data_IF_363729791704
#
_entry.id   IF_363729791704
#
_cell.length_a   1.000
_cell.length_b   1.000
_cell.length_c   1.000
_cell.angle_alpha   90.00
_cell.angle_beta   90.00
_cell.angle_gamma   90.00
#
_symmetry.space_group_name_H-M   'P 1'
#
loop_
_entity.id
_entity.type
_entity.pdbx_description
1 polymer ?
#
# COMPACT_ATOMS: atom_id res chain seq x y z
N UNK A 1 -15.98 10.46 -15.97
CA UNK A 1 -14.40 10.37 -15.54
C UNK A 1 -14.39 10.99 -14.32
N UNK A 2 -13.89 10.59 -13.52
CA UNK A 2 -13.54 11.18 -12.06
C UNK A 2 -13.06 13.03 -12.14
N UNK A 3 -12.56 13.00 -13.25
CA UNK A 3 -11.91 14.33 -14.00
C UNK A 3 -13.16 15.16 -14.05
N UNK A 4 -14.23 14.93 -14.20
CA UNK A 4 -15.39 15.90 -14.99
C UNK A 4 -16.02 16.50 -13.75
N UNK A 5 -16.02 15.87 -12.51
CA UNK A 5 -16.53 16.25 -10.82
C UNK A 5 -15.53 17.03 -10.32
N UNK A 6 -14.64 17.36 -10.47
CA UNK A 6 -13.66 18.45 -10.25
C UNK A 6 -13.74 19.96 -10.82
N UNK A 7 -13.54 20.86 -10.25
CA UNK A 7 -13.58 22.59 -11.07
C UNK A 7 -11.91 22.42 -11.35
N UNK A 8 -12.08 23.91 -12.42
CA UNK A 8 -10.38 23.95 -12.80
C UNK A 8 -9.66 24.48 -12.13
N UNK A 9 -8.64 23.52 -11.95
CA UNK A 9 -7.44 23.71 -11.13
C UNK A 9 -6.42 22.79 -11.78
N UNK A 10 -4.86 23.06 -11.63
CA UNK A 10 -4.04 22.13 -11.96
C UNK A 10 -4.26 20.83 -11.06
N UNK A 11 -4.52 19.65 -12.04
CA UNK A 11 -4.42 18.28 -12.34
C UNK A 11 -2.79 17.76 -11.72
N UNK A 12 -2.96 17.52 -10.41
CA UNK A 12 -1.23 16.77 -10.97
C UNK A 12 -1.52 15.39 -11.74
N UNK A 13 -0.73 15.06 -12.53
CA UNK A 13 -0.61 13.34 -13.57
C UNK A 13 -0.16 12.60 -12.73
N UNK A 14 -1.36 11.70 -12.68
CA UNK A 14 -0.94 10.33 -12.04
C UNK A 14 -0.98 9.52 -13.23
N UNK A 15 0.33 9.15 -13.34
CA UNK A 15 1.10 7.87 -14.68
C UNK A 15 0.71 6.71 -14.80
N UNK A 16 0.56 5.98 -13.35
CA UNK A 16 0.00 4.83 -13.35
C UNK A 16 -1.45 4.52 -12.44
N UNK A 17 -1.12 5.40 -11.57
CA UNK A 17 -2.53 5.47 -10.61
C UNK A 17 -3.79 5.71 -11.60
N UNK A 18 -4.83 4.48 -11.15
CA UNK A 18 -5.88 4.54 -11.93
C UNK A 18 -7.40 4.88 -11.07
N UNK A 19 -6.98 5.14 -10.07
CA UNK A 19 -8.01 4.67 -8.93
C UNK A 19 -8.37 5.99 -7.67
N UNK A 20 -6.85 6.97 -8.24
CA UNK A 20 -6.44 8.42 -7.45
C UNK A 20 -6.53 9.93 -8.27
N UNK A 21 -7.24 10.33 -8.24
CA UNK A 21 -6.98 11.64 -9.20
C UNK A 21 -6.94 12.90 -8.30
N UNK A 22 -5.80 13.52 -8.09
CA UNK A 22 -5.17 14.89 -7.02
C UNK A 22 -5.55 15.96 -7.95
N UNK A 23 -6.45 17.10 -7.74
CA UNK A 23 -6.68 18.48 -8.33
C UNK A 23 -6.02 19.25 -7.72
N UNK A 24 -4.73 19.96 -7.44
CA UNK A 24 -4.81 21.66 -6.94
C UNK A 24 -5.30 22.95 -7.33
N UNK A 25 -6.11 23.34 -6.22
CA UNK A 25 -6.41 24.82 -6.65
C UNK A 25 -5.28 25.95 -5.73
N UNK A 26 -5.67 26.94 -6.34
CA UNK A 26 -5.20 28.19 -6.15
C UNK A 26 -4.05 28.66 -6.97
N UNK A 27 -3.31 29.66 -6.46
CA UNK A 27 -2.04 30.45 -7.47
C UNK A 27 -0.91 30.10 -6.63
N UNK A 28 -0.11 29.16 -7.57
CA UNK A 28 1.20 28.57 -7.25
C UNK A 28 2.10 29.84 -6.57
N UNK A 29 1.71 31.10 -6.05
CA UNK A 29 2.88 32.14 -5.57
C UNK A 29 2.15 31.46 -3.83
N UNK A 30 2.82 30.72 -3.66
CA UNK A 30 2.23 30.45 -2.25
C UNK A 30 1.39 30.96 -1.20
N UNK A 31 0.67 30.77 -0.49
CA UNK A 31 -0.15 30.88 0.43
C UNK A 31 0.79 31.77 1.54
N UNK A 32 1.08 32.51 2.14
CA UNK A 32 1.48 33.39 2.88
C UNK A 32 1.24 33.04 4.19
N UNK A 33 2.02 31.65 4.59
CA UNK A 33 1.32 31.24 6.11
C UNK A 33 1.22 29.29 5.74
N UNK A 34 1.53 29.23 4.47
CA UNK A 34 1.59 27.44 4.45
C UNK A 34 2.69 27.06 4.68
N UNK A 35 2.54 25.48 4.94
CA UNK A 35 3.69 25.05 5.37
C UNK A 35 4.70 25.21 4.36
N UNK A 36 5.68 24.58 4.54
CA UNK A 36 7.08 24.87 3.96
C UNK A 36 6.71 23.48 2.54
N UNK A 37 6.93 23.38 1.34
CA UNK A 37 6.24 22.33 0.03
C UNK A 37 5.13 22.13 0.10
N UNK A 38 4.18 23.18 0.52
CA UNK A 38 2.61 23.45 -0.16
C UNK A 38 2.32 24.03 -1.28
N UNK A 39 2.26 24.24 -2.63
CA UNK A 39 2.01 25.18 -3.47
C UNK A 39 0.29 25.43 -3.86
N UNK A 40 -0.65 25.03 -3.52
CA UNK A 40 -1.55 24.99 -2.97
C UNK A 40 -2.66 25.66 -2.32
N UNK A 41 -3.60 26.09 -2.10
CA UNK A 41 -4.49 27.07 -1.24
C UNK A 41 -5.39 25.23 -0.56
N UNK A 42 -6.02 24.82 -1.56
CA UNK A 42 -6.63 23.68 -1.11
C UNK A 42 -6.52 22.43 -2.38
N UNK A 43 -6.86 21.64 -2.12
CA UNK A 43 -6.34 20.32 -3.38
C UNK A 43 -7.92 19.48 -2.95
N UNK A 44 -7.90 18.75 -3.92
CA UNK A 44 -9.05 17.78 -3.88
C UNK A 44 -8.64 16.22 -4.17
N UNK A 45 -8.64 15.14 -3.67
CA UNK A 45 -8.30 14.00 -3.81
C UNK A 45 -9.76 13.03 -4.23
N UNK A 46 -9.57 12.55 -5.47
CA UNK A 46 -10.61 11.75 -5.35
C UNK A 46 -10.42 10.15 -5.77
N UNK A 47 -11.28 9.36 -4.86
CA UNK A 47 -10.68 7.76 -4.99
C UNK A 47 -11.70 7.47 -6.07
N UNK A 48 -11.71 6.64 -6.73
CA UNK A 48 -12.41 5.65 -7.89
C UNK A 48 -13.10 4.40 -7.14
N UNK A 49 -14.12 4.02 -7.24
CA UNK A 49 -15.01 3.48 -6.36
C UNK A 49 -13.95 1.70 -7.24
N UNK A 50 -12.71 1.10 -7.04
CA UNK A 50 -12.94 0.03 -7.56
C UNK A 50 -13.90 -1.24 -8.02
N UNK A 51 -14.67 -1.32 -7.25
CA UNK A 51 -15.58 -2.13 -7.40
C UNK A 51 -16.68 -1.84 -8.57
N UNK A 52 -16.74 -0.77 -8.48
CA UNK A 52 -17.90 -0.24 -9.19
C UNK A 52 -17.47 0.79 -10.34
N UNK A 53 -17.52 0.89 -11.72
CA UNK A 53 -16.87 1.27 -12.31
C UNK A 53 -17.43 2.64 -12.63
N UNK A 54 -16.63 3.59 -12.95
CA UNK A 54 -17.68 5.01 -13.09
C UNK A 54 -18.39 5.58 -11.90
N UNK A 55 -18.16 4.92 -10.90
CA UNK A 55 -18.17 5.83 -9.46
C UNK A 55 -17.25 5.71 -8.54
N UNK A 56 -17.41 7.20 -7.80
CA UNK A 56 -16.22 7.18 -6.91
C UNK A 56 -16.98 6.93 -5.33
N UNK A 57 -15.52 6.20 -4.92
CA UNK A 57 -15.49 5.91 -3.35
C UNK A 57 -16.05 7.10 -2.41
N UNK A 58 -14.81 8.17 -2.64
CA UNK A 58 -14.67 8.97 -1.14
C UNK A 58 -14.11 10.34 -2.14
N UNK A 59 -14.38 11.58 -1.78
CA UNK A 59 -13.44 12.57 -1.87
C UNK A 59 -12.81 13.34 -0.46
N UNK A 60 -11.81 13.58 -0.81
CA UNK A 60 -10.84 14.60 0.33
C UNK A 60 -10.66 16.23 0.06
N UNK A 61 -10.95 16.81 1.10
CA UNK A 61 -10.99 18.10 0.20
C UNK A 61 -9.75 18.63 1.38
N UNK A 62 -8.60 18.42 0.79
CA UNK A 62 -7.22 18.62 1.91
C UNK A 62 -6.96 20.36 1.56
N UNK A 63 -7.05 20.60 3.35
CA UNK A 63 -6.70 21.95 3.46
C UNK A 63 -5.55 22.54 4.23
N UNK A 64 -4.43 22.99 4.16
CA UNK A 64 -3.72 23.54 4.58
C UNK A 64 -3.23 24.29 6.19
N UNK A 65 -2.61 23.51 6.56
CA UNK A 65 -2.78 24.65 8.37
C UNK A 65 -2.47 25.67 8.17
N UNK A 66 -2.48 26.44 8.98
CA UNK A 66 -1.95 28.22 8.57
C UNK A 66 -2.69 29.35 7.74
N UNK A 67 -3.90 28.69 7.47
CA UNK A 67 -4.08 29.66 6.32
C UNK A 67 -4.83 30.65 6.78
N UNK A 68 -5.13 31.70 6.90
CA UNK A 68 -6.36 32.76 6.99
C UNK A 68 -7.39 32.90 6.40
N UNK A 69 -7.20 31.99 4.98
CA UNK A 69 -8.51 31.97 3.87
C UNK A 69 -8.95 30.95 4.15
N UNK A 70 -9.02 30.05 5.03
CA UNK A 70 -9.54 28.66 5.85
C UNK A 70 -11.50 28.39 5.53
N UNK A 71 -12.02 29.85 6.18
CA UNK A 71 -13.34 29.77 6.19
C UNK A 71 -14.30 29.83 4.45
N UNK A 72 -13.24 30.89 3.79
CA UNK A 72 -13.70 30.44 2.25
C UNK A 72 -13.66 29.23 1.73
N UNK A 73 -12.38 28.93 1.61
CA UNK A 73 -12.05 27.15 1.45
C UNK A 73 -13.34 26.00 2.16
N UNK A 74 -13.60 26.44 3.65
CA UNK A 74 -14.66 25.39 4.14
C UNK A 74 -16.00 25.95 3.70
N UNK A 75 -16.18 26.92 3.47
CA UNK A 75 -17.31 27.28 2.89
C UNK A 75 -17.80 26.77 1.22
N UNK A 76 -16.65 26.75 0.50
CA UNK A 76 -16.51 26.11 -1.01
C UNK A 76 -16.36 24.37 -0.61
N UNK A 77 -15.90 23.94 -0.01
CA UNK A 77 -15.98 22.89 0.61
C UNK A 77 -17.59 22.05 1.11
N UNK A 78 -17.98 22.68 1.55
CA UNK A 78 -19.06 22.73 2.19
C UNK A 78 -20.40 22.75 1.26
N UNK A 79 -20.24 23.78 0.31
CA UNK A 79 -21.13 24.20 -1.57
C UNK A 79 -20.91 22.92 -2.43
N UNK A 80 -19.83 21.76 -1.97
CA UNK A 80 -19.47 21.12 -3.29
C UNK A 80 -19.86 19.57 -2.22
N UNK A 81 -19.86 19.62 -1.49
CA UNK A 81 -20.60 18.44 -0.41
C UNK A 81 -22.29 18.00 -0.93
N UNK A 82 -22.59 19.37 -1.27
CA UNK A 82 -24.43 19.15 -1.09
C UNK A 82 -24.83 18.43 -2.23
N UNK A 83 -23.70 18.35 -3.35
CA UNK A 83 -24.21 17.75 -4.46
C UNK A 83 -23.44 16.34 -4.70
N UNK A 84 -22.39 15.87 -4.20
CA UNK A 84 -21.59 14.95 -4.55
C UNK A 84 -22.24 13.45 -4.35
N UNK A 85 -22.15 12.84 -5.35
CA UNK A 85 -22.82 11.10 -5.55
C UNK A 85 -21.61 10.36 -4.46
N UNK A 86 -20.35 10.88 -3.53
CA UNK A 86 -20.20 10.12 -2.30
C UNK A 86 -20.08 11.07 -1.56
N UNK A 87 -19.08 10.15 -0.28
CA UNK A 87 -18.83 10.88 0.82
C UNK A 87 -17.41 11.54 0.43
N UNK A 88 -18.05 13.13 1.57
CA UNK A 88 -16.95 13.83 1.23
C UNK A 88 -16.32 14.17 2.81
N UNK A 89 -15.00 14.49 3.09
CA UNK A 89 -14.16 14.79 4.29
C UNK A 89 -13.41 15.54 4.11
N UNK A 90 -12.94 16.68 4.46
CA UNK A 90 -12.07 17.85 4.56
C UNK A 90 -11.24 17.30 5.57
N UNK A 91 -9.93 17.58 5.22
CA UNK A 91 -8.70 16.61 6.41
C UNK A 91 -7.96 18.23 6.30
N UNK A 92 -7.37 18.51 7.68
CA UNK A 92 -6.37 19.87 7.51
C UNK A 92 -5.15 18.66 7.74
N UNK A 93 -3.83 19.63 6.65
CA UNK A 93 -2.52 18.75 6.57
C UNK A 93 -2.04 20.19 7.05
N UNK A 94 -1.07 19.39 7.53
CA UNK A 94 -0.41 17.83 7.70
C UNK A 94 -1.02 17.66 8.74
N UNK A 95 -1.52 16.17 8.65
CA UNK A 95 -2.08 15.27 9.50
C UNK A 95 -0.70 14.51 10.49
N UNK A 96 -0.88 15.27 12.02
CA UNK A 96 0.25 14.84 12.69
C UNK A 96 0.00 14.01 14.22
N UNK A 97 -1.30 13.36 14.09
CA UNK A 97 -2.06 12.70 14.89
C UNK A 97 -2.58 11.49 13.91
N UNK A 98 -2.62 10.72 13.82
CA UNK A 98 -3.31 9.24 12.97
C UNK A 98 -3.18 7.75 13.82
N UNK A 99 -4.60 7.13 13.59
CA UNK A 99 -4.51 5.83 13.32
C UNK A 99 -4.16 4.91 12.43
N UNK A 100 -3.13 4.40 11.89
CA UNK A 100 -2.79 3.67 11.21
C UNK A 100 -3.31 2.20 11.07
N UNK A 101 -3.97 1.46 10.14
CA UNK A 101 -4.19 0.38 10.30
C UNK A 101 -3.47 -0.68 9.54
N UNK A 102 -2.63 -0.12 8.88
CA UNK A 102 -2.08 -1.60 7.87
C UNK A 102 -0.25 -1.09 7.82
N UNK A 103 0.15 -1.89 7.84
CA UNK A 103 1.65 -1.97 8.11
C UNK A 103 2.22 -1.74 6.84
N UNK A 104 2.40 -1.56 5.92
CA UNK A 104 2.56 -0.56 4.57
C UNK A 104 3.00 0.68 4.57
N UNK A 105 1.35 0.68 4.90
CA UNK A 105 1.46 2.86 5.32
C UNK A 105 2.57 2.74 6.88
N UNK A 106 2.32 2.14 7.42
CA UNK A 106 3.34 2.88 8.52
C UNK A 106 4.67 2.52 8.03
N UNK A 107 5.02 1.53 7.00
CA UNK A 107 6.45 1.93 6.63
C UNK A 107 6.66 2.75 5.79
N UNK A 108 5.59 3.35 5.08
CA UNK A 108 5.74 4.10 4.07
C UNK A 108 6.16 5.84 4.96
N UNK A 109 5.61 5.68 5.69
CA UNK A 109 5.19 6.84 6.75
C UNK A 109 6.89 7.32 7.17
N UNK A 110 7.74 5.88 7.43
CA UNK A 110 8.64 6.27 8.36
C UNK A 110 10.06 6.52 7.13
N UNK A 111 9.22 5.95 5.68
CA UNK A 111 10.38 6.64 4.46
C UNK A 111 10.08 8.01 4.26
N UNK A 112 8.76 8.57 4.47
CA UNK A 112 8.25 10.01 4.27
C UNK A 112 8.99 10.99 5.00
N UNK A 113 9.79 10.54 6.36
CA UNK A 113 10.07 11.15 7.51
C UNK A 113 9.02 11.63 8.60
N UNK A 114 7.53 10.95 8.06
CA UNK A 114 6.49 11.19 9.25
C UNK A 114 6.11 10.26 10.23
N UNK A 115 6.75 9.65 10.27
CA UNK A 115 6.22 8.43 11.60
C UNK A 115 6.02 8.84 12.57
N UNK A 116 6.17 10.38 12.78
CA UNK A 116 5.59 10.51 14.26
C UNK A 116 4.66 10.90 14.39
N UNK A 117 3.39 11.14 13.07
CA UNK A 117 2.28 10.96 12.92
C UNK A 117 1.37 9.79 13.29
N UNK A 118 2.12 8.82 13.26
CA UNK A 118 1.72 7.45 13.75
C UNK A 118 1.28 7.77 15.19
N UNK A 119 0.43 7.27 15.63
CA UNK A 119 -0.08 7.61 17.38
C UNK A 119 -1.03 6.13 17.58
N UNK A 120 -1.72 5.51 16.86
CA UNK A 120 -2.27 3.99 16.97
C UNK A 120 -2.08 3.29 15.51
N UNK A 121 -1.98 2.07 16.08
CA UNK A 121 -1.79 0.99 14.60
C UNK A 121 -2.66 0.01 15.37
N UNK A 122 -3.64 -0.89 14.19
CA UNK A 122 -3.95 -2.15 14.17
C UNK A 122 -3.08 -3.28 14.08
N UNK A 123 -3.36 -4.57 14.32
CA UNK A 123 -2.95 -5.87 13.77
C UNK A 123 -0.92 -5.95 14.32
N UNK A 124 -0.79 -5.15 15.85
CA UNK A 124 0.86 -4.95 15.92
C UNK A 124 1.04 -6.13 15.70
N UNK A 125 1.18 -7.25 16.25
CA UNK A 125 2.21 -8.64 16.43
C UNK A 125 2.25 -8.46 15.05
N UNK A 126 2.12 -8.82 13.98
CA UNK A 126 2.37 -8.85 12.23
C UNK A 126 3.29 -7.29 11.95
N UNK A 127 3.11 -6.49 12.61
CA UNK A 127 3.95 -5.16 12.02
C UNK A 127 5.14 -5.50 12.34
N UNK A 128 6.07 -5.63 11.18
CA UNK A 128 7.60 -5.88 11.05
C UNK A 128 8.14 -4.71 11.03
N UNK A 129 8.02 -3.33 11.39
CA UNK A 129 8.73 -2.13 11.94
C UNK A 129 9.73 -1.90 13.85
N UNK A 130 10.21 -2.41 13.65
CA UNK A 130 11.18 -2.32 15.12
C UNK A 130 10.63 -1.19 15.96
N UNK A 131 10.76 -0.11 15.43
CA UNK A 131 10.20 1.61 16.02
C UNK A 131 8.69 1.41 16.67
N UNK A 132 8.26 0.70 15.38
CA UNK A 132 6.33 0.60 16.12
C UNK A 132 6.21 -0.10 17.03
N UNK A 133 7.11 -1.62 17.55
CA UNK A 133 6.91 -2.24 18.30
C UNK A 133 7.79 -1.71 19.52
N UNK A 134 8.53 -1.33 19.69
CA UNK A 134 9.54 -0.08 20.51
C UNK A 134 8.79 1.03 20.97
N UNK A 135 8.01 1.77 20.45
CA UNK A 135 6.84 3.16 20.64
C UNK A 135 5.68 2.36 21.33
N UNK A 136 4.93 1.34 20.85
CA UNK A 136 3.88 0.48 21.52
C UNK A 136 4.06 0.21 22.84
N UNK A 137 5.45 -0.33 22.95
CA UNK A 137 5.81 -0.52 24.28
C UNK A 137 5.53 -0.08 25.68
N UNK A 138 5.82 1.27 24.65
CA UNK A 138 5.80 2.65 25.82
C UNK A 138 4.50 3.11 25.88
N UNK A 139 3.18 2.33 25.58
CA UNK A 139 2.31 2.70 25.60
C UNK A 139 1.47 2.55 26.98
N UNK A 140 1.26 4.20 27.98
CA UNK A 140 0.54 3.97 28.84
C UNK A 140 1.43 4.45 29.76
N UNK A 141 2.63 5.15 29.11
CA UNK A 141 4.08 5.52 30.37
C UNK A 141 3.89 7.00 29.76
N UNK A 142 3.58 7.99 30.23
CA UNK A 142 3.10 8.92 30.32
C UNK A 142 4.50 10.16 30.19
N UNK A 143 5.56 9.75 30.38
CA UNK A 143 6.68 10.84 29.88
C UNK A 143 7.42 9.94 28.84
N UNK A 144 6.28 8.92 27.82
CA UNK A 144 7.23 8.38 27.06
C UNK A 144 6.62 9.40 25.51
N UNK A 145 7.84 9.83 24.78
CA UNK A 145 7.59 10.52 23.72
C UNK A 145 7.18 9.91 22.66
N UNK A 146 5.69 10.21 22.14
CA UNK A 146 4.99 9.56 20.92
C UNK A 146 4.92 8.39 21.35
N UNK A 147 4.44 7.71 21.87
CA UNK A 147 3.99 6.72 22.32
C UNK A 147 2.59 5.84 21.04
N UNK A 148 2.63 4.98 21.22
CA UNK A 148 1.79 4.03 19.96
C UNK A 148 1.11 3.65 20.93
N UNK A 149 -0.10 3.67 20.28
CA UNK A 149 -2.04 2.82 21.27
C UNK A 149 -1.57 1.68 20.40
N UNK A 150 -1.65 0.37 20.71
CA UNK A 150 -2.57 -0.78 20.25
C UNK A 150 -3.68 -0.79 20.07
N UNK A 151 -4.62 -0.44 18.85
CA UNK A 151 -6.29 -0.58 18.63
C UNK A 151 -6.56 -1.56 18.26
N UNK A 152 -6.19 -2.77 18.64
CA UNK A 152 -6.79 -4.01 18.24
C UNK A 152 -6.75 -4.72 16.76
N UNK A 153 -7.73 -5.33 16.43
CA UNK A 153 -7.69 -5.83 15.21
C UNK A 153 -8.24 -4.62 14.35
N UNK A 154 -7.83 -4.58 12.81
CA UNK A 154 -8.04 -3.71 11.88
C UNK A 154 -9.54 -4.06 11.07
N UNK A 155 -10.03 -5.51 11.54
CA UNK A 155 -11.19 -5.86 10.97
C UNK A 155 -12.43 -5.69 12.48
N UNK A 156 -12.21 -5.91 13.92
CA UNK A 156 -12.54 -5.22 15.04
C UNK A 156 -12.21 -3.70 15.95
N UNK A 157 -11.87 -3.22 15.49
CA UNK A 157 -10.38 -1.97 16.11
C UNK A 157 -11.61 -1.59 17.51
N UNK A 158 -10.69 -1.05 18.37
CA UNK A 158 -10.49 -0.62 19.86
C UNK A 158 -11.39 0.50 19.77
N UNK A 159 -12.45 1.13 19.60
CA UNK A 159 -13.06 2.17 19.55
C UNK A 159 -12.58 3.42 20.37
N UNK A 160 -12.59 3.32 21.50
CA UNK A 160 -12.11 3.41 23.10
C UNK A 160 -11.14 4.27 23.07
N UNK A 161 -10.21 2.93 22.20
CA UNK A 161 -8.92 3.65 22.44
C UNK A 161 -8.45 4.87 21.28
N UNK A 162 -9.17 4.30 20.20
CA UNK A 162 -8.70 5.21 19.10
C UNK A 162 -9.90 6.42 19.47
N UNK A 163 -10.89 7.16 20.06
CA UNK A 163 -11.21 8.31 20.69
C UNK A 163 -10.38 8.69 21.60
N UNK A 164 -9.49 8.27 23.07
CA UNK A 164 -8.56 8.39 23.67
C UNK A 164 -7.05 9.15 22.61
N UNK A 165 -7.16 8.29 21.71
CA UNK A 165 -6.00 9.03 20.98
C UNK A 165 -5.91 10.54 20.60
N UNK A 166 -7.54 10.33 19.95
CA UNK A 166 -7.72 11.79 19.47
C UNK A 166 -7.44 12.08 18.24
N UNK A 167 -7.37 11.62 17.23
CA UNK A 167 -7.16 11.52 15.75
C UNK A 167 -7.35 11.97 15.26
N UNK A 168 -6.53 12.70 14.12
CA UNK A 168 -7.30 13.67 13.52
C UNK A 168 -7.35 13.25 11.74
N UNK A 169 -6.91 11.99 11.20
CA UNK A 169 -7.69 11.09 10.13
C UNK A 169 -7.40 9.86 10.76
N UNK A 170 -8.16 8.66 10.30
CA UNK A 170 -7.74 7.38 10.36
C UNK A 170 -7.66 6.67 8.61
N UNK A 171 -6.46 6.17 8.57
CA UNK A 171 -5.71 5.65 7.49
C UNK A 171 -6.01 3.73 7.54
N UNK A 172 -7.02 3.49 6.57
CA UNK A 172 -7.37 1.93 6.83
C UNK A 172 -7.28 1.66 5.09
N UNK A 173 -7.70 -0.01 4.99
CA UNK A 173 -8.16 -0.11 3.73
C UNK A 173 -10.00 -0.82 3.13
N UNK A 174 -10.28 0.21 2.26
CA UNK A 174 -11.38 -0.56 2.10
C UNK A 174 -11.39 -1.51 1.65
N UNK A 175 -13.11 -2.42 1.70
CA UNK A 175 -13.11 -3.35 1.23
C UNK A 175 -14.34 -3.37 0.66
N UNK A 176 -14.73 -4.56 -0.67
CA UNK A 176 -16.17 -4.43 -1.01
C UNK A 176 -17.23 -4.52 -0.17
N UNK A 177 -18.62 -4.16 -0.10
CA UNK A 177 -19.71 -4.24 0.77
C UNK A 177 -19.68 -3.56 2.11
N UNK A 178 -18.46 -2.79 2.44
CA UNK A 178 -18.00 -2.58 3.38
C UNK A 178 -19.40 -1.83 4.30
N UNK A 179 -20.21 -1.38 3.96
CA UNK A 179 -21.45 -0.84 4.15
C UNK A 179 -21.20 0.30 5.15
N UNK A 180 -20.42 0.85 5.05
CA UNK A 180 -19.36 1.63 5.97
C UNK A 180 -18.55 0.94 7.21
N UNK A 181 -17.68 2.01 8.09
CA UNK A 181 -16.90 1.54 8.80
C UNK A 181 -17.56 1.62 10.51
N UNK A 182 -19.15 1.54 10.62
CA UNK A 182 -20.20 0.64 11.52
C UNK A 182 -19.74 2.19 12.84
N UNK A 183 -18.87 1.96 14.28
CA UNK A 183 -18.65 2.64 15.14
C UNK A 183 -17.42 3.75 14.78
N UNK A 184 -16.67 3.55 13.95
CA UNK A 184 -15.56 5.14 13.41
C UNK A 184 -16.66 5.62 12.41
N UNK A 185 -17.50 5.66 11.87
CA UNK A 185 -18.46 6.64 10.91
C UNK A 185 -19.14 7.99 12.29
N UNK A 186 -19.02 7.06 13.73
CA UNK A 186 -19.99 8.09 14.21
C UNK A 186 -18.73 9.10 15.29
N UNK A 187 -17.92 8.99 14.51
CA UNK A 187 -16.51 9.55 15.80
C UNK A 187 -16.08 10.89 14.65
N UNK A 188 -16.62 11.32 13.51
CA UNK A 188 -16.35 12.41 12.98
C UNK A 188 -15.17 12.71 12.51
N UNK A 189 -14.11 12.04 12.36
CA UNK A 189 -12.83 11.73 11.79
C UNK A 189 -12.71 11.26 10.90
N UNK A 190 -12.15 12.39 9.93
CA UNK A 190 -11.57 11.82 8.37
C UNK A 190 -11.00 10.43 8.38
N UNK A 191 -11.36 9.36 7.45
CA UNK A 191 -11.28 8.20 7.33
C UNK A 191 -11.07 7.62 6.20
N UNK A 192 -9.56 7.73 6.24
CA UNK A 192 -8.70 8.14 4.81
C UNK A 192 -8.64 6.35 4.37
N UNK A 193 -9.65 6.21 2.89
CA UNK A 193 -9.79 4.94 2.71
C UNK A 193 -8.76 4.90 1.55
N UNK A 194 -7.56 3.78 1.65
CA UNK A 194 -6.55 4.07 1.00
C UNK A 194 -6.38 2.56 0.32
N UNK A 195 -7.37 2.88 -1.31
CA UNK A 195 -7.96 1.59 -2.13
C UNK A 195 -6.41 1.38 -3.00
N UNK A 196 -5.11 2.15 -2.30
CA UNK A 196 -4.35 1.60 -3.37
C UNK A 196 -3.71 -0.36 -3.59
N UNK A 197 -4.44 -0.87 -2.86
CA UNK A 197 -4.07 -2.30 -3.18
C UNK A 197 -4.89 -2.90 -4.35
N UNK A 198 -5.70 -1.84 -4.65
CA UNK A 198 -6.72 -2.16 -5.48
C UNK A 198 -6.12 -2.02 -7.09
N UNK A 199 -4.95 -1.32 -6.99
CA UNK A 199 -4.72 -0.61 -7.95
C UNK A 199 -3.77 -2.25 -8.91
N UNK A 200 -4.26 -2.17 -10.39
CA UNK A 200 -3.46 -3.19 -10.73
C UNK A 200 -2.31 -3.22 -11.37
N UNK A 201 -1.62 -2.14 -11.60
CA UNK A 201 -0.47 -1.67 -11.96
C UNK A 201 0.47 -1.03 -10.37
N UNK A 202 1.88 -2.35 -10.38
CA UNK A 202 2.55 -2.22 -9.44
C UNK A 202 3.02 -0.76 -8.88
N UNK A 203 3.62 -0.43 -10.02
CA UNK A 203 3.88 1.64 -10.18
C UNK A 203 2.40 2.56 -9.69
N UNK A 204 1.38 1.61 -10.16
CA UNK A 204 -0.04 2.50 -10.05
C UNK A 204 -0.10 2.63 -8.20
N UNK A 205 -0.10 1.31 -7.48
CA UNK A 205 0.13 1.27 -6.13
C UNK A 205 0.82 1.83 -5.42
N UNK A 206 2.36 2.56 -6.02
CA UNK A 206 3.51 2.74 -5.49
C UNK A 206 3.30 4.87 -5.65
N UNK A 207 2.46 4.77 -6.47
CA UNK A 207 2.23 6.35 -7.05
C UNK A 207 1.45 7.02 -5.94
N UNK A 208 0.48 6.55 -5.12
CA UNK A 208 -0.50 6.79 -3.58
C UNK A 208 0.58 7.41 -2.75
N UNK A 209 1.63 7.10 -2.89
CA UNK A 209 3.00 7.73 -2.08
C UNK A 209 2.59 9.51 -2.42
N UNK A 210 2.50 10.08 -3.26
CA UNK A 210 1.79 11.29 -3.41
C UNK A 210 1.24 11.59 -2.74
N UNK A 211 -0.11 10.92 -2.39
CA UNK A 211 -1.11 11.48 -1.34
C UNK A 211 -0.96 11.31 -0.07
N UNK A 212 -0.52 10.29 0.04
CA UNK A 212 -0.03 10.07 1.25
C UNK A 212 1.13 11.37 1.85
N UNK A 213 2.09 11.45 1.01
CA UNK A 213 3.12 12.34 0.94
C UNK A 213 2.56 14.46 1.05
N UNK A 214 1.05 14.36 0.79
CA UNK A 214 0.18 15.80 0.89
C UNK A 214 -0.84 15.60 1.93
N UNK A 215 -0.72 14.47 2.50
CA UNK A 215 -1.59 14.11 4.02
C UNK A 215 -0.78 14.60 5.07
N UNK A 216 0.71 14.15 5.02
CA UNK A 216 1.08 13.64 6.41
C UNK A 216 2.59 14.90 6.08
N UNK A 217 3.48 15.21 7.21
CA UNK A 217 4.21 16.18 7.33
C UNK A 217 5.22 15.92 7.95
N UNK A 218 6.42 16.26 8.07
CA UNK A 218 7.82 15.72 8.77
C UNK A 218 8.19 17.10 9.74
N UNK A 219 9.10 16.86 10.54
CA UNK A 219 9.79 18.06 11.28
C UNK A 219 10.62 18.72 10.75
N UNK A 220 11.26 18.22 9.59
CA UNK A 220 12.47 18.97 9.17
C UNK A 220 12.09 20.38 8.39
N UNK A 221 10.91 20.32 7.91
CA UNK A 221 10.57 21.08 7.16
C UNK A 221 9.00 22.42 8.61
N UNK A 222 9.35 21.84 9.70
CA UNK A 222 8.39 22.82 10.20
C UNK A 222 8.68 23.61 10.41
N UNK A 223 8.06 25.27 10.50
CA UNK A 223 7.70 26.69 10.01
C UNK A 223 6.58 26.70 11.24
N UNK A 224 7.17 27.92 11.65
CA UNK A 224 5.79 28.44 12.79
C UNK A 224 5.14 27.33 13.69
N UNK A 225 5.82 25.90 13.70
CA UNK A 225 5.18 25.03 15.07
C UNK A 225 3.88 24.26 13.98
N UNK A 226 4.31 24.62 12.62
CA UNK A 226 3.51 23.43 11.78
C UNK A 226 4.63 23.03 10.87
N UNK A 227 4.49 21.25 10.98
CA UNK A 227 5.42 20.17 10.15
C UNK A 227 5.20 20.90 8.32
N UNK A 228 6.30 20.52 7.98
CA UNK A 228 6.30 20.42 7.04
C UNK A 228 5.79 19.52 5.80
N UNK A 229 5.49 19.49 4.80
CA UNK A 229 4.51 18.61 3.98
C UNK A 229 5.75 17.55 3.41
N UNK A 230 5.53 16.20 2.98
CA UNK A 230 6.25 15.05 2.77
C UNK A 230 6.00 15.25 1.15
N UNK A 231 5.34 16.32 0.30
CA UNK A 231 5.10 15.34 -0.83
C UNK A 231 6.27 15.94 -1.36
N UNK A 232 7.17 16.63 -1.60
CA UNK A 232 8.15 16.93 -1.94
C UNK A 232 9.14 15.34 -1.93
N UNK A 233 9.38 15.04 -0.43
CA UNK A 233 10.20 13.54 -0.38
C UNK A 233 9.16 12.80 -1.23
N UNK A 234 7.84 12.29 -1.44
CA UNK A 234 7.01 11.76 -2.12
C UNK A 234 7.44 11.06 -3.49
N UNK A 235 7.36 12.47 -4.12
CA UNK A 235 8.12 12.38 -5.62
C UNK A 235 9.01 11.97 -5.93
N UNK A 236 10.13 12.76 -4.89
CA UNK A 236 11.10 12.20 -5.05
C UNK A 236 11.72 10.51 -4.96
N UNK A 237 11.06 9.94 -3.68
CA UNK A 237 11.03 8.67 -3.83
C UNK A 237 10.26 7.89 -4.98
N UNK A 238 9.28 8.52 -5.24
CA UNK A 238 8.49 7.67 -5.97
C UNK A 238 9.37 7.65 -7.55
N UNK A 239 9.67 8.74 -7.35
CA UNK A 239 10.81 8.83 -9.67
C UNK A 239 12.12 8.44 -9.00
N UNK A 240 12.61 7.61 -7.70
CA UNK A 240 13.50 6.79 -7.55
C UNK A 240 12.78 5.20 -8.09
N UNK A 241 11.83 5.10 -7.44
CA UNK A 241 10.86 3.83 -7.66
C UNK A 241 11.20 3.28 -9.16
N UNK A 242 10.19 4.30 -9.56
CA UNK A 242 9.67 4.38 -11.10
C UNK A 242 11.13 3.80 -11.90
N UNK A 243 12.15 4.89 -11.89
CA UNK A 243 13.20 4.73 -12.66
C UNK A 243 14.10 2.76 -12.61
N UNK A 244 13.97 3.15 -11.23
CA UNK A 244 14.56 1.24 -10.80
C UNK A 244 13.13 0.50 -11.69
N UNK A 245 12.63 0.28 -11.06
CA UNK A 245 11.37 -0.56 -11.86
C UNK A 245 11.48 -0.47 -13.64
N UNK A 246 11.47 0.30 -14.13
CA UNK A 246 11.48 0.44 -15.20
C UNK A 246 12.88 -0.03 -15.70
N UNK A 247 13.93 0.43 -15.36
CA UNK A 247 15.21 -0.02 -15.28
C UNK A 247 15.58 -1.57 -15.36
N UNK A 248 14.62 -2.02 -14.25
CA UNK A 248 14.33 -3.85 -14.13
C UNK A 248 14.08 -4.39 -15.36
N UNK A 249 12.74 -3.89 -15.76
CA UNK A 249 11.70 -4.29 -16.71
C UNK A 249 12.61 -4.49 -18.16
N UNK A 250 13.35 -3.49 -18.50
CA UNK A 250 13.89 -3.43 -19.55
C UNK A 250 14.99 -4.26 -20.15
N UNK A 251 15.84 -4.44 -18.40
CA UNK A 251 17.16 -5.65 -18.69
C UNK A 251 16.04 -6.89 -18.79
N UNK A 252 15.31 -6.86 -17.84
CA UNK A 252 14.44 -8.31 -18.09
C UNK A 252 14.34 -8.97 -19.26
N UNK A 253 13.58 -7.90 -19.90
CA UNK A 253 12.73 -8.08 -21.21
C UNK A 253 14.28 -8.25 -22.64
N UNK A 254 15.85 -7.99 -22.32
CA UNK A 254 16.91 -8.20 -22.84
C UNK A 254 17.24 -9.53 -23.35
N UNK A 255 16.89 -10.78 -22.14
CA UNK A 255 17.08 -12.04 -22.27
C UNK A 255 15.96 -12.86 -22.86
N UNK A 256 15.90 -13.92 -22.96
CA UNK A 256 15.19 -14.85 -23.18
C UNK A 256 13.99 -15.25 -22.19
N UNK A 257 12.92 -15.79 -22.34
CA UNK A 257 12.22 -16.13 -21.58
C UNK A 257 12.70 -16.55 -20.25
N UNK A 258 12.41 -16.28 -18.79
CA UNK A 258 13.03 -16.99 -17.87
C UNK A 258 12.39 -18.35 -17.56
N UNK A 259 12.85 -18.96 -16.69
CA UNK A 259 12.19 -19.96 -15.63
C UNK A 259 10.51 -19.98 -14.95
N UNK A 260 9.97 -20.78 -14.97
CA UNK A 260 8.37 -20.85 -14.85
C UNK A 260 8.53 -20.75 -13.01
N UNK A 261 7.70 -19.60 -13.09
CA UNK A 261 7.40 -19.34 -11.05
C UNK A 261 6.24 -19.86 -10.31
N UNK A 262 5.64 -20.51 -9.68
CA UNK A 262 4.45 -20.63 -9.13
C UNK A 262 4.62 -20.29 -7.58
N UNK A 263 3.77 -19.86 -7.23
CA UNK A 263 3.55 -18.92 -5.95
C UNK A 263 2.24 -19.18 -5.19
N UNK A 264 3.28 -18.72 -3.83
CA UNK A 264 1.62 -19.51 -2.90
C UNK A 264 1.92 -20.86 -2.85
N UNK A 265 1.02 -21.53 -1.77
CA UNK A 265 1.01 -22.27 -0.92
C UNK A 265 -0.69 -23.14 -1.02
N UNK A 266 -1.19 -24.10 -1.04
CA UNK A 266 -2.43 -24.40 -0.97
C UNK A 266 -3.03 -23.70 1.03
N UNK A 267 -4.40 -23.64 0.72
CA UNK A 267 -4.91 -23.29 2.14
C UNK A 267 -6.10 -23.71 2.53
N UNK A 268 -6.28 -24.70 3.46
CA UNK A 268 -6.88 -25.78 3.56
C UNK A 268 -7.40 -26.37 2.23
N UNK A 269 -8.30 -26.24 1.54
CA UNK A 269 -8.93 -26.90 0.49
C UNK A 269 -8.31 -25.95 -0.95
N UNK A 270 -7.88 -24.83 -0.37
CA UNK A 270 -7.75 -23.51 -2.19
C UNK A 270 -6.92 -23.66 -2.01
N UNK A 271 -6.22 -23.66 -3.07
CA UNK A 271 -4.92 -22.68 -3.77
C UNK A 271 -4.80 -21.39 -4.27
N UNK A 272 -4.77 -20.47 -3.47
CA UNK A 272 -5.10 -19.21 -3.94
C UNK A 272 -3.47 -18.70 -4.81
N UNK A 273 -3.95 -18.26 -5.80
CA UNK A 273 -2.93 -17.73 -6.98
C UNK A 273 -2.76 -16.08 -7.52
N UNK A 274 -2.20 -15.99 -8.10
CA UNK A 274 -2.62 -14.22 -8.47
C UNK A 274 -2.99 -14.56 -10.26
N UNK A 275 -3.88 -13.94 -10.57
CA UNK A 275 -4.70 -13.33 -11.46
C UNK A 275 -3.42 -12.98 -12.51
N UNK A 276 -3.57 -13.18 -14.07
CA UNK A 276 -2.41 -12.73 -14.97
C UNK A 276 -2.32 -11.27 -14.41
N UNK A 277 -3.29 -10.81 -14.78
CA UNK A 277 -3.82 -9.27 -14.61
C UNK A 277 -3.81 -8.62 -13.32
N UNK A 278 -3.40 -9.55 -12.26
CA UNK A 278 -3.17 -9.30 -10.72
C UNK A 278 -2.00 -8.13 -10.93
N UNK A 279 -1.49 -7.55 -9.85
CA UNK A 279 0.24 -7.05 -9.49
C UNK A 279 1.22 -7.77 -9.28
N UNK A 280 0.93 -9.13 -8.76
CA UNK A 280 1.98 -10.11 -8.93
C UNK A 280 2.18 -11.00 -10.18
N UNK A 281 0.83 -11.11 -11.04
CA UNK A 281 1.02 -11.42 -12.06
C UNK A 281 1.54 -10.71 -13.19
N UNK A 282 1.44 -9.25 -12.93
CA UNK A 282 2.02 -8.18 -13.62
C UNK A 282 3.67 -7.97 -13.48
N UNK A 283 3.94 -8.56 -12.40
CA UNK A 283 5.64 -8.37 -11.91
C UNK A 283 6.21 -9.69 -12.49
N UNK A 284 5.32 -10.74 -12.56
CA UNK A 284 6.44 -11.70 -13.43
C UNK A 284 6.21 -11.71 -14.61
N UNK A 285 5.29 -11.00 -15.16
CA UNK A 285 5.70 -10.70 -16.50
C UNK A 285 6.73 -9.49 -16.99
N UNK A 286 6.85 -9.15 -16.16
CA UNK A 286 7.91 -7.60 -16.35
C UNK A 286 9.41 -8.18 -15.91
N UNK A 287 9.15 -9.56 -15.28
CA UNK A 287 10.36 -9.88 -14.48
C UNK A 287 10.74 -11.05 -15.77
N UNK A 288 10.27 -11.08 -16.82
CA UNK A 288 10.16 -11.88 -18.13
C UNK A 288 10.01 -13.35 -17.73
N UNK A 289 9.38 -13.62 -16.63
CA UNK A 289 9.21 -15.15 -16.06
C UNK A 289 8.22 -15.94 -16.61
N UNK A 290 8.39 -17.35 -17.02
CA UNK A 290 6.96 -18.23 -17.05
C UNK A 290 6.01 -17.77 -16.02
N UNK A 291 4.61 -17.63 -16.56
CA UNK A 291 3.38 -17.92 -15.40
C UNK A 291 2.40 -18.74 -15.83
N UNK A 292 2.12 -19.79 -15.31
CA UNK A 292 1.07 -20.77 -15.55
C UNK A 292 -0.60 -20.40 -15.73
N UNK A 293 -0.56 -19.15 -15.33
CA UNK A 293 -1.84 -18.52 -16.00
C UNK A 293 -1.21 -16.89 -16.06
N UNK A 294 -0.02 -16.99 -16.44
CA UNK A 294 -0.03 -15.47 -17.57
C UNK A 294 -0.73 -15.08 -18.44
N UNK A 295 -1.96 -15.75 -19.06
CA UNK A 295 -3.13 -15.10 -20.17
C UNK A 295 -4.18 -14.87 -19.14
N UNK A 296 -4.64 -14.91 -17.80
CA UNK A 296 -5.80 -15.03 -17.18
C UNK A 296 -5.75 -13.44 -17.26
N UNK A 297 -7.40 -12.71 -17.21
CA UNK A 297 -7.23 -11.78 -17.51
C UNK A 297 -7.80 -11.08 -15.89
N UNK A 298 -7.99 -11.97 -15.05
CA UNK A 298 -8.37 -11.80 -13.29
C UNK A 298 -7.37 -10.39 -12.82
N UNK A 299 -7.50 -9.52 -12.41
CA UNK A 299 -6.98 -8.69 -11.45
C UNK A 299 -6.31 -8.69 -10.10
N UNK A 300 -7.18 -10.05 -9.55
CA UNK A 300 -7.29 -10.50 -8.02
C UNK A 300 -6.59 -12.03 -8.33
N UNK A 301 -6.87 -12.40 -6.79
CA UNK A 301 -6.20 -14.04 -6.82
C UNK A 301 -7.75 -14.79 -7.39
N UNK A 302 -6.81 -16.11 -7.96
CA UNK A 302 -7.61 -17.16 -8.59
C UNK A 302 -7.89 -18.02 -6.99
N UNK A 303 -8.85 -18.55 -6.73
CA UNK A 303 -9.25 -19.35 -6.26
C UNK A 303 -9.26 -21.25 -6.62
N UNK A 304 -8.11 -21.42 -6.46
CA UNK A 304 -8.09 -23.06 -7.12
C UNK A 304 -8.13 -24.25 -6.46
N UNK A 305 -8.54 -25.58 -7.03
CA UNK A 305 -8.40 -26.69 -5.90
C UNK A 305 -6.86 -27.21 -6.21
N UNK A 306 -6.32 -27.67 -5.32
CA UNK A 306 -4.71 -28.12 -5.43
C UNK A 306 -4.59 -29.01 -6.89
N UNK A 307 -5.33 -29.73 -6.86
CA UNK A 307 -5.53 -30.77 -8.28
C UNK A 307 -5.62 -29.39 -9.74
N UNK A 308 -5.99 -28.48 -9.72
CA UNK A 308 -6.05 -27.70 -10.72
C UNK A 308 -4.88 -26.85 -11.01
N UNK A 309 -4.27 -26.42 -10.02
CA UNK A 309 -2.95 -26.15 -9.84
C UNK A 309 -2.05 -27.09 -10.56
N UNK A 310 -2.26 -28.11 -9.83
CA UNK A 310 -1.13 -29.66 -9.84
C UNK A 310 -1.32 -29.87 -11.74
N UNK A 311 -2.64 -29.78 -12.42
CA UNK A 311 -2.54 -29.73 -13.54
C UNK A 311 -2.18 -29.46 -14.50
N UNK A 312 -1.94 -28.19 -14.11
CA UNK A 312 -0.79 -26.76 -14.87
C UNK A 312 0.36 -26.92 -14.86
N UNK A 313 0.89 -27.39 -13.21
CA UNK A 313 2.18 -26.61 -12.91
C UNK A 313 3.37 -27.33 -12.44
N UNK A 314 2.68 -29.22 -12.89
CA UNK A 314 3.73 -30.02 -12.39
C UNK A 314 5.27 -29.91 -12.97
N UNK A 315 5.25 -28.88 -14.06
CA UNK A 315 6.75 -28.79 -15.00
C UNK A 315 6.76 -27.22 -14.52
N UNK A 316 6.63 -26.41 -13.02
CA UNK A 316 7.05 -25.64 -13.07
C UNK A 316 8.73 -25.64 -12.89
N UNK A 317 9.86 -24.45 -12.49
CA UNK A 317 10.90 -24.34 -12.19
C UNK A 317 10.74 -23.94 -10.92
N UNK A 318 10.62 -23.35 -10.46
CA UNK A 318 10.63 -22.78 -9.09
C UNK A 318 9.41 -22.49 -8.61
N UNK A 319 9.69 -22.98 -7.27
CA UNK A 319 8.33 -22.59 -6.54
C UNK A 319 8.88 -22.01 -5.38
N UNK A 320 7.99 -20.60 -5.34
CA UNK A 320 8.15 -19.28 -4.45
C UNK A 320 7.02 -19.34 -3.46
N UNK A 321 7.09 -19.28 -2.33
CA UNK A 321 5.78 -19.03 -1.04
C UNK A 321 6.10 -18.22 -0.01
N UNK A 322 5.05 -17.34 0.84
CA UNK A 322 4.90 -16.89 1.63
C UNK A 322 4.74 -18.05 3.28
N UNK A 323 5.67 -18.34 4.52
CA UNK A 323 4.95 -18.45 5.45
C UNK A 323 4.83 -17.46 6.58
N UNK A 324 4.66 -17.66 7.92
CA UNK A 324 5.14 -16.95 9.10
C UNK A 324 5.14 -17.80 10.38
N UNK A 325 6.41 -17.26 10.51
CA UNK A 325 7.19 -17.54 11.96
C UNK A 325 7.71 -19.18 11.97
N UNK A 326 8.64 -19.39 12.77
CA UNK A 326 9.37 -20.21 12.59
C UNK A 326 10.50 -20.81 12.11
N UNK A 327 10.93 -22.10 11.52
CA UNK A 327 11.90 -22.55 10.67
C UNK A 327 11.54 -22.40 9.19
N UNK A 328 11.99 -21.94 8.51
CA UNK A 328 11.84 -22.65 6.66
C UNK A 328 11.01 -24.12 6.93
N UNK A 329 10.01 -24.16 6.31
CA UNK A 329 9.01 -25.59 6.17
C UNK A 329 10.26 -26.09 5.53
N UNK A 330 10.49 -27.85 5.66
CA UNK A 330 11.35 -28.81 5.34
C UNK A 330 10.36 -29.49 3.99
N UNK A 331 10.80 -30.13 3.30
CA UNK A 331 9.69 -30.92 2.44
C UNK A 331 9.07 -32.16 3.10
N UNK A 332 9.69 -32.79 4.09
CA UNK A 332 8.81 -33.34 5.07
C UNK A 332 7.29 -32.60 5.85
N UNK A 333 7.51 -31.87 6.39
CA UNK A 333 6.38 -30.67 6.74
C UNK A 333 5.98 -30.44 5.18
N UNK A 334 6.19 -29.90 4.19
CA UNK A 334 5.25 -29.89 2.95
C UNK A 334 4.39 -30.72 2.71
N UNK A 335 5.37 -32.01 2.93
CA UNK A 335 4.83 -33.21 2.47
C UNK A 335 3.28 -33.61 3.60
N UNK A 336 3.62 -34.11 4.93
CA UNK A 336 3.11 -33.58 6.13
C UNK A 336 1.29 -32.59 5.55
N UNK A 337 1.73 -31.15 4.91
CA UNK A 337 0.74 -30.24 4.88
C UNK A 337 -0.29 -31.06 3.46
N UNK A 338 0.55 -31.59 2.55
CA UNK A 338 -0.09 -32.27 1.47
C UNK A 338 0.86 -32.91 0.35
N UNK A 339 0.44 -34.53 0.08
CA UNK A 339 1.27 -34.92 -0.48
C UNK A 339 1.21 -35.20 -1.64
N UNK A 340 0.54 -33.98 -2.43
CA UNK A 340 0.38 -33.85 -4.47
C UNK A 340 1.75 -33.48 -4.17
N UNK A 341 2.47 -32.10 -3.34
CA UNK A 341 3.18 -31.23 -3.80
C UNK A 341 4.52 -31.91 -4.67
N UNK A 342 4.61 -33.69 -3.89
CA UNK A 342 5.50 -34.24 -4.81
C UNK A 342 5.13 -34.30 -6.38
N UNK A 343 4.43 -33.88 -6.58
CA UNK A 343 4.13 -33.85 -8.43
C UNK A 343 4.61 -32.40 -9.12
N UNK A 344 5.06 -31.86 -8.08
CA UNK A 344 5.51 -30.62 -8.35
C UNK A 344 7.47 -31.09 -8.88
N UNK A 345 7.85 -30.46 -10.50
CA UNK A 345 9.20 -30.42 -10.85
C UNK A 345 10.10 -29.62 -9.94
N UNK A 346 9.62 -28.19 -9.90
CA UNK A 346 10.01 -27.30 -8.62
C UNK A 346 10.54 -28.04 -6.92
N UNK A 347 9.43 -28.93 -6.12
CA UNK A 347 9.63 -29.31 -4.94
C UNK A 347 10.86 -30.67 -5.43
N UNK A 348 10.40 -31.56 -6.53
CA UNK A 348 11.42 -32.70 -6.61
C UNK A 348 13.27 -32.37 -6.97
N UNK A 349 13.10 -30.98 -7.18
CA UNK A 349 14.67 -30.37 -7.78
C UNK A 349 15.20 -29.25 -6.60
N UNK A 350 14.32 -29.25 -5.54
CA UNK A 350 14.62 -28.25 -4.55
C UNK A 350 14.40 -27.15 -4.91
N UNK A 351 14.04 -26.44 -5.88
CA UNK A 351 13.94 -25.28 -6.17
C UNK A 351 12.80 -24.56 -5.35
N UNK A 352 12.40 -24.53 -4.11
CA UNK A 352 11.55 -24.45 -3.05
C UNK A 352 12.64 -22.82 -2.15
N UNK A 353 11.45 -21.64 -2.70
CA UNK A 353 11.98 -20.74 -2.17
C UNK A 353 11.11 -19.81 -1.22
N UNK A 354 11.58 -19.73 -0.09
CA UNK A 354 10.82 -19.51 1.12
C UNK A 354 10.77 -17.86 1.86
N UNK A 355 9.94 -17.51 2.12
CA UNK A 355 9.93 -15.74 3.07
C UNK A 355 9.21 -15.91 4.10
N UNK A 356 9.96 -15.53 5.17
CA UNK A 356 9.27 -15.72 6.91
C UNK A 356 8.98 -14.25 6.70
N UNK A 357 7.32 -13.89 6.28
CA UNK A 357 6.62 -12.61 6.92
C UNK A 357 6.78 -12.47 8.64
N UNK A 358 7.14 -13.02 9.27
CA UNK A 358 7.14 -12.57 10.70
C UNK A 358 8.10 -11.80 10.77
N UNK A 359 9.31 -12.10 10.41
CA UNK A 359 10.60 -11.42 10.74
C UNK A 359 11.22 -10.75 9.40
N UNK A 360 10.97 -10.78 8.11
CA UNK A 360 11.12 -10.12 6.89
C UNK A 360 10.22 -9.48 6.57
N UNK A 361 10.39 -7.93 6.42
CA UNK A 361 9.54 -6.77 6.31
C UNK A 361 9.16 -6.58 4.76
N UNK A 362 8.38 -8.32 4.70
CA UNK A 362 8.12 -8.78 2.97
C UNK A 362 6.74 -7.51 2.63
N UNK A 363 5.28 -7.42 3.60
CA UNK A 363 4.74 -6.76 2.84
C UNK A 363 4.63 -4.95 3.32
N UNK A 364 5.24 -4.71 4.28
CA UNK A 364 5.96 -3.74 4.32
C UNK A 364 6.16 -2.86 3.41
N UNK A 365 7.75 -3.63 2.76
CA UNK A 365 8.50 -3.14 2.03
C UNK A 365 8.09 -2.99 0.40
N UNK A 366 7.04 -4.55 -0.15
CA UNK A 366 7.16 -4.65 -0.97
C UNK A 366 5.92 -4.05 -2.00
N UNK A 367 4.84 -3.09 -0.99
CA UNK A 367 3.19 -2.38 -1.20
C UNK A 367 4.14 -1.09 -2.33
N UNK A 368 4.57 -0.45 -1.54
CA UNK A 368 4.91 0.74 -2.10
C UNK A 368 6.30 0.72 -2.63
N UNK A 369 7.19 -0.29 -3.31
CA UNK A 369 8.99 -0.85 -3.76
C UNK A 369 8.24 -1.91 -4.81
N UNK A 370 7.57 -1.94 -5.57
CA UNK A 370 7.60 -3.02 -6.45
C UNK A 370 8.75 -3.50 -7.21
N UNK A 371 9.63 -2.29 -7.42
CA UNK A 371 11.14 -2.35 -7.94
C UNK A 371 12.02 -3.92 -7.37
N UNK A 372 11.78 -3.58 -5.82
CA UNK A 372 11.84 -4.36 -4.78
C UNK A 372 12.14 -6.36 -5.01
N UNK A 373 10.54 -6.69 -5.22
CA UNK A 373 9.66 -7.73 -5.88
C UNK A 373 9.69 -8.15 -6.94
N UNK A 374 10.18 -7.12 -8.09
CA UNK A 374 10.13 -7.30 -9.32
C UNK A 374 11.93 -7.84 -9.49
N UNK A 375 12.49 -7.46 -8.90
CA UNK A 375 13.98 -8.00 -8.82
C UNK A 375 14.29 -9.38 -8.15
N UNK A 376 13.49 -9.68 -6.95
CA UNK A 376 13.35 -11.44 -6.67
C UNK A 376 12.65 -11.88 -7.68
N UNK A 377 11.92 -11.65 -8.15
CA UNK A 377 11.26 -12.41 -9.31
C UNK A 377 12.31 -12.30 -11.08
N UNK A 378 13.09 -11.54 -11.50
CA UNK A 378 14.10 -11.81 -11.94
C UNK A 378 15.17 -12.90 -12.11
N UNK A 379 15.67 -12.39 -10.10
CA UNK A 379 16.51 -13.50 -10.06
C UNK A 379 16.02 -14.85 -9.78
N UNK A 380 14.72 -15.20 -9.28
CA UNK A 380 14.47 -16.58 -9.69
C UNK A 380 14.22 -16.75 -11.11
N UNK A 381 13.81 -16.19 -11.79
CA UNK A 381 13.58 -16.41 -13.29
C UNK A 381 15.20 -16.94 -14.51
N UNK A 382 15.93 -15.97 -14.19
CA UNK A 382 17.20 -15.52 -14.72
C UNK A 382 18.56 -15.75 -14.19
N UNK A 383 18.23 -16.08 -12.41
CA UNK A 383 19.75 -16.40 -11.90
C UNK A 383 20.16 -15.15 -11.31
N UNK A 384 21.49 -15.73 -10.70
CA UNK A 384 22.15 -14.68 -9.35
C UNK A 384 22.75 -13.48 -10.13
N UNK A 385 22.58 -13.71 -11.35
CA UNK A 385 23.37 -12.80 -12.34
C UNK A 385 23.15 -11.25 -12.38
N UNK A 386 21.74 -11.07 -11.96
CA UNK A 386 20.90 -9.95 -11.64
C UNK A 386 20.86 -9.56 -9.74
N UNK A 387 21.71 -10.19 -8.85
CA UNK A 387 22.17 -9.81 -7.69
C UNK A 387 21.71 -11.04 -7.23
N UNK A 388 21.48 -10.58 -5.84
CA UNK A 388 21.20 -12.03 -4.44
C UNK A 388 19.54 -11.57 -4.15
N UNK A 389 18.96 -12.32 -3.95
CA UNK A 389 17.58 -12.29 -3.07
C UNK A 389 17.86 -11.68 -1.69
N UNK A 390 16.79 -11.06 -1.52
CA UNK A 390 16.74 -10.41 -0.56
C UNK A 390 15.92 -10.98 0.31
N UNK A 391 14.57 -11.40 0.35
CA UNK A 391 13.46 -11.55 0.92
C UNK A 391 13.80 -13.31 0.87
N UNK A 392 13.78 -13.92 -0.43
CA UNK A 392 13.41 -15.07 -0.41
C UNK A 392 14.43 -16.05 -0.40
N UNK A 393 14.43 -17.11 0.75
CA UNK A 393 16.24 -18.01 0.70
C UNK A 393 15.06 -19.42 0.44
N UNK A 394 16.34 -19.85 0.06
CA UNK A 394 16.17 -21.20 -0.79
C UNK A 394 16.16 -22.25 0.16
#
# INVERSE_FOLDING_TARGET
TAAADAEAGDTLEMKYAKLLTIVKHGDGEGASGAAEGVDYQYAEALVANPWKAGTMLHRYILIPKGEEGDKTVVMLAKRRSTGARCTTDTVRTPVERSAVFIAPHCQLMYELGCQQAIRGVCDLDYINIPDVKKRAALSGNTSAQNPIVNCGSSMAPDIERIIALKPEAILLSPFENSGGYGKLDKLHIPIIEAADYMESSPLGRAEWMKFYGMLFGNEEGKSNGISGSCEPKADSLFAKIEKEYLSLKAQAAGYRKGLSILTERKTGNVWYVPGGQSTIGILLKDANARYIFEDDQHSGSLAMSPEQILAKGKQVDVWAFKYFGGAPLSQAQLLQEYDGYKALAAFNRGNIYQVDTSTVPYFELTSFHPELLLREFIILAHGERFGKLRFYKK
#
